data_IF_596241239514
#
_entry.id   IF_596241239514
#
_cell.length_a   1.000
_cell.length_b   1.000
_cell.length_c   1.000
_cell.angle_alpha   90.00
_cell.angle_beta   90.00
_cell.angle_gamma   90.00
#
_symmetry.space_group_name_H-M   'P 1'
#
loop_
_entity.id
_entity.type
_entity.pdbx_description
1 polymer ?
#
# COMPACT_ATOMS: atom_id res chain seq x y z
N UNK A 1 29.03 24.83 -13.14
CA UNK A 1 28.60 25.28 -11.24
C UNK A 1 27.37 26.38 -11.48
N UNK A 2 26.75 27.54 -12.78
CA UNK A 2 25.58 27.70 -12.73
C UNK A 2 24.32 26.56 -12.97
N UNK A 3 24.39 25.48 -13.33
CA UNK A 3 23.45 24.82 -13.57
C UNK A 3 23.20 24.05 -12.68
N UNK A 4 24.03 23.67 -11.95
CA UNK A 4 23.85 22.76 -10.18
C UNK A 4 23.53 23.72 -9.81
N UNK A 5 23.46 24.76 -9.45
CA UNK A 5 22.71 25.92 -8.21
C UNK A 5 21.41 25.55 -8.61
N UNK A 6 21.34 26.26 -10.19
CA UNK A 6 20.19 26.88 -10.56
C UNK A 6 18.87 25.00 -10.41
N UNK A 7 19.56 23.77 -10.70
CA UNK A 7 19.05 22.76 -10.54
C UNK A 7 18.81 22.77 -9.12
N UNK A 8 19.60 22.52 -8.24
CA UNK A 8 19.20 22.73 -6.52
C UNK A 8 18.37 23.50 -5.86
N UNK A 9 18.44 25.12 -6.47
CA UNK A 9 17.21 26.00 -6.25
C UNK A 9 15.54 25.38 -6.93
N UNK A 10 15.33 24.57 -8.01
CA UNK A 10 14.49 24.84 -8.80
C UNK A 10 14.11 23.57 -7.67
N UNK A 11 14.52 22.33 -7.17
CA UNK A 11 14.46 21.11 -6.60
C UNK A 11 13.58 21.61 -5.19
N UNK A 12 14.47 22.53 -4.44
CA UNK A 12 14.21 23.33 -2.90
C UNK A 12 12.65 24.13 -3.52
N UNK A 13 12.04 25.11 -4.50
CA UNK A 13 11.76 25.48 -4.69
C UNK A 13 10.08 24.66 -4.74
N UNK A 14 10.18 23.29 -5.72
CA UNK A 14 9.43 22.38 -6.23
C UNK A 14 9.15 21.06 -4.70
N UNK A 15 10.07 21.53 -3.78
CA UNK A 15 10.22 20.44 -2.46
C UNK A 15 8.47 21.64 -1.68
N UNK A 16 8.91 22.67 -1.53
CA UNK A 16 8.26 23.92 -0.86
C UNK A 16 6.61 23.73 -1.31
N UNK A 17 6.75 24.00 -2.93
CA UNK A 17 5.76 23.89 -3.58
C UNK A 17 4.63 22.48 -2.57
N UNK A 18 5.04 21.67 -2.93
CA UNK A 18 4.58 20.39 -2.53
C UNK A 18 4.20 20.05 -1.17
N UNK A 19 5.25 20.84 -0.14
CA UNK A 19 4.88 20.61 0.90
C UNK A 19 3.19 21.57 1.32
N UNK A 20 3.63 22.73 0.88
CA UNK A 20 2.28 23.58 1.28
C UNK A 20 0.98 23.24 0.20
N UNK A 21 1.37 22.43 -0.67
CA UNK A 21 0.15 21.50 -1.32
C UNK A 21 -0.35 20.98 -0.63
N UNK A 22 0.31 19.78 0.11
CA UNK A 22 0.18 18.68 0.71
C UNK A 22 -0.95 19.79 2.49
N UNK A 23 -0.07 20.27 3.31
CA UNK A 23 -0.63 20.75 4.50
C UNK A 23 -1.98 21.60 3.71
N UNK A 24 -2.39 21.88 2.56
CA UNK A 24 -3.67 22.50 2.28
C UNK A 24 -4.81 21.51 2.02
N UNK A 25 -4.59 20.70 1.38
CA UNK A 25 -4.61 19.02 1.31
C UNK A 25 -5.24 18.43 2.35
N UNK A 26 -4.67 18.45 3.60
CA UNK A 26 -4.63 18.14 4.65
C UNK A 26 -5.53 19.06 5.52
N UNK A 27 -5.76 20.08 5.39
CA UNK A 27 -6.76 20.89 6.10
C UNK A 27 -8.10 21.09 4.59
N UNK A 28 -8.08 20.77 3.90
CA UNK A 28 -9.36 19.92 3.16
C UNK A 28 -9.80 18.36 3.48
N UNK A 29 -8.96 17.91 3.97
CA UNK A 29 -9.71 16.20 4.49
C UNK A 29 -10.13 16.46 5.57
N UNK A 30 -9.37 17.55 6.30
CA UNK A 30 -9.76 17.54 8.11
C UNK A 30 -11.74 18.29 7.97
N UNK A 31 -12.05 18.90 6.94
CA UNK A 31 -13.22 19.23 6.88
C UNK A 31 -14.23 18.15 6.19
N UNK A 32 -13.75 17.15 5.70
CA UNK A 32 -14.38 16.13 5.51
C UNK A 32 -14.83 15.44 6.63
N UNK A 33 -16.65 15.52 6.82
CA UNK A 33 -17.08 14.82 7.72
C UNK A 33 -16.91 13.42 7.53
N UNK A 34 -16.54 12.93 8.60
CA UNK A 34 -16.19 11.86 9.03
C UNK A 34 -17.19 11.19 8.58
N UNK A 35 -17.65 10.44 7.58
CA UNK A 35 -18.86 9.54 6.82
C UNK A 35 -18.67 8.60 9.10
N UNK A 36 -19.68 8.70 9.50
CA UNK A 36 -20.04 7.94 10.28
C UNK A 36 -20.53 6.56 10.71
N UNK A 37 -19.12 6.29 9.87
CA UNK A 37 -18.71 4.53 9.60
C UNK A 37 -18.02 4.04 11.15
N UNK A 38 -19.03 3.38 11.82
CA UNK A 38 -18.24 3.14 12.95
C UNK A 38 -17.43 1.95 11.98
N UNK A 39 -16.15 2.09 12.30
CA UNK A 39 -15.37 1.33 11.51
C UNK A 39 -15.27 0.56 12.87
N UNK A 40 -15.84 -0.74 12.48
CA UNK A 40 -15.42 -2.25 12.86
C UNK A 40 -14.35 -2.45 12.57
N UNK A 41 -13.51 -2.11 14.10
CA UNK A 41 -12.21 -2.64 13.94
C UNK A 41 -12.24 -3.83 13.90
N UNK A 42 -11.75 -4.57 12.53
CA UNK A 42 -11.96 -6.05 12.58
C UNK A 42 -10.81 -6.44 13.71
N UNK A 43 -10.89 -7.12 14.53
CA UNK A 43 -9.92 -7.53 15.63
C UNK A 43 -8.35 -8.13 14.89
N UNK A 44 -7.55 -7.77 14.53
CA UNK A 44 -6.56 -8.37 13.83
C UNK A 44 -6.01 -9.62 14.86
N UNK A 45 -6.87 -9.80 16.12
CA UNK A 45 -6.38 -11.14 16.94
C UNK A 45 -7.05 -12.34 16.97
N UNK A 46 -7.90 -11.85 15.81
CA UNK A 46 -8.91 -13.35 14.69
C UNK A 46 -7.85 -14.04 13.95
N UNK A 47 -6.69 -13.35 13.54
CA UNK A 47 -6.05 -13.77 12.25
C UNK A 47 -4.56 -14.18 13.87
N UNK A 48 -4.13 -15.73 12.82
CA UNK A 48 -3.05 -15.89 13.31
C UNK A 48 -1.28 -16.04 12.67
N UNK A 49 -2.23 -16.03 11.68
CA UNK A 49 -1.18 -16.08 10.00
C UNK A 49 -1.31 -15.11 9.20
N UNK A 50 -0.52 -14.34 8.73
CA UNK A 50 -0.98 -13.30 7.82
C UNK A 50 0.48 -13.20 7.12
N UNK A 51 -0.01 -12.79 5.76
CA UNK A 51 0.88 -13.09 4.67
C UNK A 51 0.72 -11.49 4.09
N UNK A 52 2.02 -10.60 4.10
CA UNK A 52 1.90 -9.59 3.19
C UNK A 52 2.68 -9.45 2.34
N UNK A 53 1.57 -9.86 1.01
CA UNK A 53 2.60 -10.01 -0.09
C UNK A 53 2.85 -7.69 -0.40
N UNK A 54 4.47 -8.55 -1.07
CA UNK A 54 5.10 -7.04 -1.04
C UNK A 54 5.42 -6.95 -2.52
N UNK A 55 5.08 -6.20 -3.26
CA UNK A 55 5.68 -5.83 -4.51
C UNK A 55 7.04 -5.84 -4.68
N UNK A 56 6.90 -4.10 -4.09
CA UNK A 56 8.96 -3.42 -3.97
C UNK A 56 8.65 -3.56 -2.93
N UNK A 57 10.43 -3.78 -2.65
CA UNK A 57 11.23 -3.27 -1.38
C UNK A 57 11.26 -1.67 -1.11
N UNK A 58 10.21 -1.86 0.04
CA UNK A 58 9.54 -0.10 0.49
C UNK A 58 8.07 -0.28 0.30
N UNK A 59 6.98 -1.32 -0.14
CA UNK A 59 5.61 -1.12 0.08
C UNK A 59 5.37 -1.76 1.76
N UNK A 60 5.96 -2.60 1.69
CA UNK A 60 5.99 -3.11 3.26
C UNK A 60 5.84 -2.18 4.49
N UNK A 61 6.96 -1.04 4.07
CA UNK A 61 7.45 -0.03 5.20
C UNK A 61 6.45 1.00 4.88
N UNK A 62 6.25 1.68 3.98
CA UNK A 62 4.56 2.65 3.17
C UNK A 62 3.91 2.66 3.85
N UNK A 63 3.16 0.86 3.50
CA UNK A 63 1.66 0.63 3.78
C UNK A 63 1.41 0.06 5.20
N UNK A 64 2.32 -1.03 5.34
CA UNK A 64 2.20 -1.95 6.46
C UNK A 64 3.33 -1.79 8.20
N UNK A 65 3.74 -0.42 7.74
CA UNK A 65 5.24 -0.54 8.90
C UNK A 65 4.58 -0.54 10.38
N UNK A 66 3.63 -0.17 11.17
CA UNK A 66 3.27 -0.16 12.39
C UNK A 66 2.56 -1.59 12.56
N UNK A 67 1.73 -1.59 11.26
CA UNK A 67 1.04 -3.19 11.58
C UNK A 67 1.63 -4.48 11.15
N UNK A 68 3.12 -4.39 11.27
CA UNK A 68 3.75 -5.59 10.98
C UNK A 68 4.87 -5.37 12.53
N UNK A 69 5.42 -4.21 12.71
CA UNK A 69 5.69 -3.92 14.03
C UNK A 69 5.41 -4.66 15.17
N UNK A 70 3.52 -4.23 15.41
CA UNK A 70 3.17 -4.71 16.25
C UNK A 70 2.59 -6.33 16.44
N UNK A 71 3.12 -7.16 15.30
CA UNK A 71 2.30 -8.21 15.03
C UNK A 71 3.35 -9.22 14.33
N UNK A 72 4.52 -9.34 14.52
CA UNK A 72 5.76 -9.69 13.49
C UNK A 72 5.49 -11.27 13.69
N UNK A 73 5.56 -11.79 14.60
CA UNK A 73 5.16 -12.98 15.01
C UNK A 73 4.24 -13.70 14.41
N UNK A 74 3.15 -12.91 14.42
CA UNK A 74 2.38 -13.35 13.08
C UNK A 74 2.11 -13.67 11.56
N UNK A 75 3.58 -12.40 11.37
CA UNK A 75 3.28 -12.21 9.71
C UNK A 75 4.46 -12.95 9.54
N UNK A 76 4.19 -12.89 8.21
CA UNK A 76 5.59 -13.22 7.12
C UNK A 76 5.30 -12.46 6.21
N UNK A 77 6.25 -11.92 5.25
CA UNK A 77 6.56 -11.16 4.50
C UNK A 77 7.02 -12.03 3.01
N UNK A 78 5.69 -11.86 2.03
CA UNK A 78 6.87 -12.40 0.85
C UNK A 78 7.25 -11.36 -0.22
N UNK A 79 7.94 -11.02 -0.95
CA UNK A 79 8.76 -10.37 -1.78
C UNK A 79 8.81 -10.87 -3.24
N UNK A 80 8.04 -9.90 -3.97
CA UNK A 80 7.87 -10.46 -5.65
C UNK A 80 9.06 -10.35 -6.10
N UNK A 81 10.28 -9.39 -5.73
CA UNK A 81 11.22 -8.86 -6.51
C UNK A 81 10.83 -7.74 -7.64
N UNK A 82 9.45 -6.88 -7.89
CA UNK A 82 9.75 -6.21 -8.76
C UNK A 82 10.57 -4.93 -8.69
N UNK A 83 10.85 -4.56 -9.50
CA UNK A 83 12.32 -3.64 -9.68
C UNK A 83 11.48 -2.13 -10.14
N UNK A 84 10.37 -1.85 -10.81
CA UNK A 84 9.73 -0.96 -11.31
C UNK A 84 10.30 -0.73 -12.89
N UNK A 85 9.62 0.61 -13.23
CA UNK A 85 10.12 0.67 -14.79
C UNK A 85 11.63 1.02 -15.54
N UNK A 86 12.26 1.21 -14.20
CA UNK A 86 13.71 2.03 -14.73
C UNK A 86 15.14 1.49 -13.90
N UNK A 87 15.03 0.14 -13.72
CA UNK A 87 16.29 -0.75 -13.04
C UNK A 87 16.50 -1.74 -13.57
N UNK A 88 18.22 -1.34 -13.67
CA UNK A 88 18.97 -2.36 -14.11
C UNK A 88 19.26 -3.56 -13.23
N UNK A 89 19.84 -4.60 -13.10
CA UNK A 89 20.26 -5.58 -12.70
C UNK A 89 21.24 -5.40 -11.35
N UNK A 90 21.87 -4.24 -11.38
CA UNK A 90 22.75 -4.00 -9.65
C UNK A 90 21.60 -3.31 -9.00
N UNK A 91 20.80 -2.95 -9.65
CA UNK A 91 19.58 -2.43 -8.21
C UNK A 91 19.13 -3.18 -7.56
N UNK A 92 18.80 -4.28 -8.31
CA UNK A 92 17.84 -5.67 -7.87
C UNK A 92 18.67 -6.10 -6.64
N UNK A 93 19.50 -6.43 -6.69
CA UNK A 93 20.89 -6.78 -5.41
C UNK A 93 20.80 -5.70 -4.01
N UNK A 94 20.76 -4.40 -4.30
CA UNK A 94 20.74 -3.06 -3.55
C UNK A 94 19.24 -3.63 -3.02
N UNK A 95 17.73 -3.49 -4.00
CA UNK A 95 16.72 -3.81 -3.58
C UNK A 95 16.43 -4.27 -2.36
N UNK A 96 17.17 -5.52 -2.68
CA UNK A 96 16.83 -7.01 -2.31
C UNK A 96 17.68 -6.74 -0.45
N UNK A 97 18.76 -6.38 -0.23
CA UNK A 97 19.74 -6.21 0.77
C UNK A 97 18.79 -5.28 1.76
N UNK A 98 18.26 -3.99 0.82
CA UNK A 98 17.34 -3.06 1.54
C UNK A 98 16.22 -3.47 2.53
N UNK A 99 15.63 -4.52 2.02
CA UNK A 99 14.66 -5.45 2.24
C UNK A 99 14.73 -6.08 2.84
N UNK A 100 15.53 -6.96 2.85
CA UNK A 100 16.23 -8.04 4.19
C UNK A 100 16.70 -7.44 5.19
N UNK A 101 17.40 -6.27 5.23
CA UNK A 101 17.69 -5.29 6.13
C UNK A 101 16.31 -4.86 7.06
N UNK A 102 15.48 -4.25 6.79
CA UNK A 102 13.92 -4.04 7.13
C UNK A 102 13.38 -5.16 7.83
N UNK A 103 13.41 -6.24 7.05
CA UNK A 103 12.90 -7.29 7.85
C UNK A 103 13.78 -7.91 9.13
N UNK A 104 15.24 -8.08 9.32
CA UNK A 104 15.68 -8.21 9.99
C UNK A 104 15.63 -6.80 11.43
N UNK A 105 15.37 -5.42 11.20
CA UNK A 105 14.95 -4.74 12.01
C UNK A 105 13.78 -5.14 12.23
N UNK A 106 12.54 -5.46 11.78
CA UNK A 106 11.41 -6.01 12.03
C UNK A 106 11.61 -6.77 12.86
N UNK A 107 12.55 -7.74 12.72
CA UNK A 107 12.58 -8.98 13.52
C UNK A 107 11.02 -10.00 12.86
N UNK A 108 10.82 -9.75 11.55
CA UNK A 108 9.68 -10.61 10.51
C UNK A 108 10.51 -12.02 9.72
N UNK A 109 9.50 -12.65 9.74
CA UNK A 109 10.17 -13.96 8.54
C UNK A 109 9.59 -13.08 6.87
N UNK A 110 10.09 -14.01 6.21
CA UNK A 110 9.97 -13.34 5.14
C UNK A 110 10.69 -14.49 3.83
N UNK A 111 9.75 -14.46 2.75
CA UNK A 111 10.02 -15.16 1.62
C UNK A 111 11.06 -14.39 0.52
N UNK A 112 11.14 -15.17 -0.75
CA UNK A 112 11.25 -14.06 -1.57
C UNK A 112 11.30 -14.66 -2.96
N UNK A 113 10.97 -14.26 -4.20
CA UNK A 113 10.80 -15.13 -5.57
C UNK A 113 11.76 -14.75 -6.17
N UNK A 114 12.24 -15.75 -6.38
CA UNK A 114 13.78 -16.78 -7.64
C UNK A 114 13.34 -16.43 -8.87
N UNK A 115 12.34 -16.80 -9.41
CA UNK A 115 11.39 -17.25 -10.50
C UNK A 115 10.52 -17.14 -11.27
N UNK A 116 9.17 -17.93 -10.78
CA UNK A 116 8.21 -18.37 -11.13
C UNK A 116 7.27 -17.69 -10.67
N UNK A 117 6.99 -16.73 -10.38
CA UNK A 117 6.04 -15.35 -8.69
C UNK A 117 4.93 -15.98 -8.88
N UNK A 118 4.17 -17.14 -9.76
CA UNK A 118 2.80 -17.54 -9.59
C UNK A 118 3.14 -18.78 -8.84
N UNK A 119 3.65 -19.54 -9.35
CA UNK A 119 3.94 -20.92 -8.69
C UNK A 119 4.59 -20.47 -7.23
N UNK A 120 5.74 -20.16 -7.30
CA UNK A 120 6.29 -19.40 -5.82
C UNK A 120 4.89 -19.19 -4.81
N UNK A 121 4.28 -17.86 -4.91
CA UNK A 121 3.16 -17.40 -4.62
C UNK A 121 1.87 -18.62 -3.87
N UNK A 122 1.55 -19.55 -4.79
CA UNK A 122 1.21 -20.43 -4.45
C UNK A 122 1.21 -21.46 -3.34
N UNK A 123 2.68 -22.01 -3.48
CA UNK A 123 3.26 -22.71 -3.03
C UNK A 123 3.71 -22.25 -1.27
N UNK A 124 3.78 -20.85 -1.54
CA UNK A 124 3.76 -19.75 -0.13
C UNK A 124 2.59 -19.86 0.98
N UNK A 125 1.55 -19.73 -0.09
CA UNK A 125 0.30 -20.15 0.51
C UNK A 125 0.00 -21.30 0.90
N UNK A 126 -0.10 -22.21 0.45
CA UNK A 126 0.03 -23.72 0.70
C UNK A 126 0.68 -24.28 1.92
N UNK A 127 2.21 -23.64 1.92
CA UNK A 127 3.35 -23.64 3.18
C UNK A 127 2.98 -23.46 4.56
N UNK A 128 2.49 -21.88 4.36
CA UNK A 128 2.21 -21.24 5.17
C UNK A 128 1.04 -21.26 5.79
N UNK A 129 0.01 -21.44 4.81
CA UNK A 129 -1.61 -21.53 5.06
C UNK A 129 -2.12 -20.34 6.08
N UNK A 130 -2.13 -19.11 5.64
CA UNK A 130 -2.18 -17.85 5.92
C UNK A 130 -4.04 -17.53 6.07
N UNK A 131 -4.50 -17.22 7.59
CA UNK A 131 -5.90 -16.56 7.60
C UNK A 131 -6.26 -15.55 7.04
N UNK A 132 -5.15 -14.50 6.69
CA UNK A 132 -5.40 -13.84 5.95
C UNK A 132 -4.26 -12.66 5.11
N UNK A 133 -4.23 -12.69 3.70
CA UNK A 133 -3.65 -11.98 2.67
C UNK A 133 -3.61 -10.90 2.54
N UNK A 134 -2.66 -10.41 2.77
CA UNK A 134 -2.49 -8.20 2.41
C UNK A 134 -1.72 -8.12 1.46
N UNK A 135 -2.54 -7.66 0.44
CA UNK A 135 -2.10 -7.06 -0.72
C UNK A 135 -2.18 -5.60 -1.03
N UNK A 136 -1.64 -4.49 -1.88
CA UNK A 136 -1.91 -3.95 -2.01
C UNK A 136 -2.95 -3.33 -3.07
N UNK A 137 -3.65 -1.94 -2.78
CA UNK A 137 -5.06 -2.12 -2.83
C UNK A 137 -5.08 -1.86 -4.46
N UNK A 138 -5.96 -2.90 -4.99
CA UNK A 138 -6.69 -3.13 -5.77
C UNK A 138 -6.68 -2.05 -7.48
N UNK A 139 -6.96 -1.00 -7.11
CA UNK A 139 -7.59 0.47 -7.60
C UNK A 139 -5.79 1.49 -7.71
N UNK A 140 -4.48 0.23 -7.12
CA UNK A 140 -3.33 1.08 -7.29
C UNK A 140 -3.01 1.26 -8.91
N UNK A 141 -2.52 2.75 -9.18
CA UNK A 141 -2.16 3.11 -10.58
C UNK A 141 -1.05 2.43 -10.82
N UNK A 142 -0.14 1.37 -10.21
CA UNK A 142 1.49 1.22 -10.30
C UNK A 142 0.38 -0.46 -10.95
N UNK A 143 1.14 -0.44 -11.85
CA UNK A 143 0.74 -2.01 -12.80
C UNK A 143 0.97 -3.30 -11.80
N UNK A 144 1.99 -3.07 -11.41
CA UNK A 144 2.88 -4.70 -10.56
C UNK A 144 2.10 -4.88 -9.51
N UNK A 145 1.96 -3.82 -8.66
CA UNK A 145 0.60 -3.62 -7.86
C UNK A 145 -0.69 -4.39 -8.01
N UNK A 146 -1.40 -4.30 -9.04
CA UNK A 146 -2.53 -4.70 -9.64
C UNK A 146 -2.06 -6.28 -10.15
N UNK A 147 -1.18 -6.51 -10.73
CA UNK A 147 -0.42 -7.76 -10.89
C UNK A 147 -0.35 -8.94 -10.00
N UNK A 148 0.10 -8.56 -8.76
CA UNK A 148 -0.06 -9.24 -7.70
C UNK A 148 -1.64 -9.47 -7.03
N UNK A 149 -2.65 -8.98 -7.54
CA UNK A 149 -3.73 -8.62 -7.19
C UNK A 149 -4.10 -9.98 -8.22
N UNK A 150 -4.15 -9.63 -9.12
CA UNK A 150 -4.35 -10.72 -10.50
C UNK A 150 -4.23 -12.35 -10.21
N UNK A 151 -2.56 -12.15 -9.61
CA UNK A 151 -2.15 -13.55 -9.60
C UNK A 151 -2.71 -14.16 -8.70
N UNK A 152 -2.95 -13.63 -7.13
CA UNK A 152 -3.72 -13.71 -6.49
C UNK A 152 -5.14 -14.26 -6.62
N UNK A 153 -5.87 -13.84 -7.59
CA UNK A 153 -7.06 -13.77 -8.00
C UNK A 153 -7.36 -15.32 -8.83
N UNK A 154 -5.65 -15.46 -9.74
CA UNK A 154 -6.14 -16.52 -10.58
C UNK A 154 -5.12 -18.04 -9.46
N UNK A 155 -4.48 -17.98 -8.77
CA UNK A 155 -4.61 -19.03 -7.59
C UNK A 155 -5.34 -19.15 -7.73
N UNK A 156 -6.48 -18.17 -6.83
CA UNK A 156 -7.91 -18.79 -6.09
C UNK A 156 -8.79 -19.72 -6.92
N UNK A 157 -8.71 -18.90 -8.28
CA UNK A 157 -9.83 -19.58 -9.34
C UNK A 157 -9.28 -21.10 -9.67
N UNK A 158 -7.68 -21.55 -9.51
CA UNK A 158 -7.72 -22.11 -9.99
C UNK A 158 -7.33 -23.51 -8.91
N UNK A 159 -6.85 -23.45 -7.83
CA UNK A 159 -6.68 -24.11 -6.68
C UNK A 159 -7.42 -24.18 -5.43
N UNK A 160 -8.75 -23.80 -5.81
CA UNK A 160 -9.78 -23.91 -4.44
C UNK A 160 -9.69 -22.34 -3.62
N UNK A 161 -10.87 -22.26 -3.35
CA UNK A 161 -11.36 -20.77 -2.14
C UNK A 161 -11.22 -21.34 -0.95
N UNK A 162 -10.69 -22.11 -0.55
CA UNK A 162 -10.56 -22.34 1.04
C UNK A 162 -9.30 -22.56 1.36
N UNK A 163 -8.93 -22.08 0.73
CA UNK A 163 -7.42 -22.14 1.15
C UNK A 163 -7.00 -20.69 1.89
N UNK A 164 -7.85 -19.51 1.39
CA UNK A 164 -7.90 -18.59 1.70
C UNK A 164 -9.10 -18.09 2.49
N UNK A 165 -8.75 -17.09 4.16
CA UNK A 165 -10.26 -17.11 4.52
C UNK A 165 -10.60 -15.32 4.59
N UNK A 166 -9.63 -14.36 4.03
CA UNK A 166 -10.06 -13.16 3.59
C UNK A 166 -8.40 -13.01 3.49
N UNK A 167 -8.83 -11.62 2.65
CA UNK A 167 -7.92 -10.47 1.41
C UNK A 167 -8.14 -9.51 2.53
N UNK A 168 -7.14 -8.73 2.99
CA UNK A 168 -6.94 -7.08 2.77
C UNK A 168 -6.37 -6.82 1.62
N UNK A 169 -6.56 -5.34 1.66
CA UNK A 169 -5.91 -4.24 1.08
C UNK A 169 -4.98 -3.32 1.65
N UNK A 170 -3.55 -3.17 1.59
CA UNK A 170 -2.86 -1.33 1.99
C UNK A 170 -2.96 -0.95 1.13
N UNK A 171 -2.70 0.35 1.74
CA UNK A 171 -2.39 1.80 0.52
C UNK A 171 -0.94 1.83 0.58
N UNK A 172 -0.53 1.68 -0.82
CA UNK A 172 0.89 2.37 -1.18
C UNK A 172 0.79 3.88 -1.84
N UNK A 173 0.24 3.35 -3.17
CA UNK A 173 0.58 4.49 -4.44
C UNK A 173 -0.81 5.32 -4.65
N UNK A 174 -1.77 4.70 -4.26
CA UNK A 174 -3.07 4.77 -4.26
C UNK A 174 -3.96 5.14 -2.93
N UNK A 175 -4.73 6.28 -2.45
CA UNK A 175 -5.22 6.07 -1.13
C UNK A 175 -6.59 4.67 -1.41
N UNK A 176 -6.91 4.22 -0.21
CA UNK A 176 -7.89 3.67 -0.10
C UNK A 176 -9.42 4.60 0.27
N UNK A 177 -10.32 4.96 -0.23
CA UNK A 177 -11.44 5.74 0.32
C UNK A 177 -12.42 5.24 1.75
N UNK A 178 -12.23 5.88 2.39
CA UNK A 178 -12.65 6.45 4.13
C UNK A 178 -13.73 5.35 4.10
N UNK A 179 -14.78 4.93 3.04
CA UNK A 179 -15.68 4.52 3.02
C UNK A 179 -15.76 2.66 2.79
N UNK A 180 -14.51 2.70 2.62
CA UNK A 180 -13.84 1.17 2.33
C UNK A 180 -12.64 0.93 2.88
N UNK A 181 -12.49 1.41 4.26
CA UNK A 181 -11.62 1.14 5.52
C UNK A 181 -12.48 0.51 6.58
N UNK A 182 -11.89 -0.43 6.76
CA UNK A 182 -12.36 -1.49 8.01
C UNK A 182 -11.39 -2.27 8.90
N UNK A 183 -10.28 -1.31 8.98
CA UNK A 183 -9.34 -1.92 10.20
C UNK A 183 -7.92 -0.45 9.78
N UNK A 184 -8.07 -0.23 11.14
CA UNK A 184 -6.98 0.91 11.13
C UNK A 184 -5.68 0.66 12.51
N UNK A 185 -4.74 0.48 11.89
CA UNK A 185 -3.61 1.29 12.81
C UNK A 185 -3.33 2.37 13.27
N UNK A 186 -3.71 2.62 14.65
CA UNK A 186 -3.01 4.12 15.17
C UNK A 186 -1.84 4.72 14.88
N UNK A 187 -1.20 5.50 14.55
CA UNK A 187 -0.12 6.01 14.80
C UNK A 187 0.45 7.10 15.84
N UNK A 188 0.84 7.10 17.18
CA UNK A 188 1.31 8.03 17.50
C UNK A 188 2.53 8.82 16.38
N UNK A 189 2.19 10.36 16.91
CA UNK A 189 3.67 11.14 16.25
C UNK A 189 5.36 10.38 16.46
N UNK A 190 5.55 9.69 17.54
CA UNK A 190 7.01 9.30 17.60
C UNK A 190 7.39 7.65 16.68
N UNK A 191 5.76 7.28 16.34
CA UNK A 191 5.76 5.72 15.68
C UNK A 191 5.68 6.32 14.44
N UNK A 192 5.27 7.87 13.73
CA UNK A 192 5.34 8.33 12.38
C UNK A 192 6.68 8.90 12.15
N UNK A 193 7.41 9.22 12.87
CA UNK A 193 8.87 9.80 12.90
C UNK A 193 9.64 7.99 12.95
N UNK A 194 9.47 7.01 13.29
CA UNK A 194 10.34 6.44 13.58
C UNK A 194 10.02 5.41 12.07
N UNK A 195 8.97 5.03 11.67
CA UNK A 195 8.50 4.68 10.25
C UNK A 195 9.54 5.48 9.33
N UNK A 196 9.42 6.82 9.51
CA UNK A 196 10.54 7.66 8.66
C UNK A 196 11.66 7.44 9.10
N UNK A 197 12.57 7.47 9.85
CA UNK A 197 13.25 7.26 10.54
C UNK A 197 14.02 5.81 9.68
N UNK A 198 13.31 4.51 9.97
CA UNK A 198 13.79 3.60 9.36
C UNK A 198 13.69 3.19 7.65
N UNK A 199 12.83 4.30 7.07
CA UNK A 199 12.91 4.69 5.89
C UNK A 199 14.03 5.01 5.37
N UNK A 200 14.30 6.15 5.96
CA UNK A 200 15.60 6.63 5.58
C UNK A 200 16.86 5.91 5.93
N UNK A 201 16.95 5.00 6.62
CA UNK A 201 17.84 4.55 7.09
C UNK A 201 18.36 3.00 6.28
N UNK A 202 17.28 2.99 5.93
CA UNK A 202 17.35 1.46 4.62
C UNK A 202 17.22 1.53 3.42
N UNK A 203 16.27 2.55 2.97
CA UNK A 203 15.54 2.42 1.73
C UNK A 203 16.29 3.75 0.75
N UNK A 204 18.11 3.51 1.34
CA UNK A 204 18.67 4.72 0.75
C UNK A 204 18.61 4.65 -0.92
N UNK A 205 18.57 3.82 -1.61
CA UNK A 205 18.45 3.40 -3.08
C UNK A 205 16.94 4.28 -3.88
N UNK A 206 16.23 4.78 -2.69
CA UNK A 206 14.58 5.49 -3.06
C UNK A 206 14.34 6.60 -2.62
N UNK A 207 15.79 7.58 -2.53
CA UNK A 207 15.78 9.03 -2.24
C UNK A 207 15.18 10.24 -2.69
N UNK A 208 14.65 9.47 -4.31
CA UNK A 208 14.26 10.24 -4.91
C UNK A 208 12.74 10.07 -5.08
N UNK A 209 12.03 9.27 -4.14
CA UNK A 209 11.11 9.30 -4.07
C UNK A 209 10.60 10.18 -2.81
N UNK A 210 9.11 10.54 -2.95
CA UNK A 210 8.69 11.80 -2.28
C UNK A 210 7.79 11.43 -1.24
N UNK A 211 8.43 10.93 -0.65
CA UNK A 211 8.43 10.09 0.59
C UNK A 211 7.50 10.84 1.83
N UNK A 212 7.86 12.24 1.93
CA UNK A 212 6.64 12.95 2.52
C UNK A 212 5.46 13.04 2.25
N UNK A 213 4.67 12.37 0.98
CA UNK A 213 3.55 12.65 0.29
C UNK A 213 2.74 11.16 1.31
N UNK A 214 3.31 10.43 1.45
CA UNK A 214 3.13 9.34 2.04
C UNK A 214 2.92 9.48 3.63
N UNK A 215 3.37 10.25 3.93
CA UNK A 215 3.65 10.45 5.89
C UNK A 215 2.13 11.68 5.84
N UNK A 216 2.16 12.69 5.01
CA UNK A 216 1.28 13.35 4.75
C UNK A 216 -0.31 12.61 4.69
N UNK A 217 0.00 11.51 3.77
CA UNK A 217 -1.48 10.60 3.48
C UNK A 217 -1.78 10.28 5.05
N UNK A 218 -1.13 9.43 5.61
CA UNK A 218 -1.03 8.55 7.19
C UNK A 218 -1.44 10.16 7.67
N UNK A 219 -1.17 10.82 8.10
CA UNK A 219 -1.49 11.98 8.88
C UNK A 219 -2.91 12.67 7.87
N UNK A 220 -3.51 12.11 7.00
CA UNK A 220 -4.52 12.56 6.51
C UNK A 220 -5.92 11.68 7.05
N UNK A 221 -5.56 10.36 7.00
CA UNK A 221 -6.26 9.42 7.65
C UNK A 221 -6.46 9.39 8.86
N UNK A 222 -5.15 10.15 9.77
CA UNK A 222 -5.76 9.92 11.04
C UNK A 222 -6.21 11.06 11.40
N UNK A 223 -6.76 12.27 10.69
CA UNK A 223 -7.74 13.12 10.84
C UNK A 223 -9.19 13.02 10.40
N UNK A 224 -8.98 12.27 9.46
CA UNK A 224 -10.50 11.49 9.43
C UNK A 224 -10.58 10.51 10.40
N UNK A 225 -10.43 9.73 10.88
CA UNK A 225 -10.60 8.96 11.90
C UNK A 225 -9.83 9.77 13.40
N UNK A 226 -9.80 10.93 13.61
CA UNK A 226 -9.49 11.66 15.06
C UNK A 226 -8.00 11.00 15.90
N UNK A 227 -7.37 10.24 15.01
CA UNK A 227 -6.34 10.37 15.12
C UNK A 227 -4.89 10.88 14.80
N UNK A 228 -3.63 10.87 14.99
CA UNK A 228 -2.37 11.74 14.99
C UNK A 228 -2.35 11.23 13.61
N UNK A 229 -1.95 9.92 13.30
CA UNK A 229 -1.88 9.42 11.62
C UNK A 229 -2.46 8.09 11.69
N UNK A 230 -1.91 7.46 10.74
CA UNK A 230 -2.89 6.21 10.47
C UNK A 230 -2.29 5.52 9.60
N UNK A 231 -2.06 4.01 9.44
CA UNK A 231 -2.16 3.00 8.62
C UNK A 231 -3.45 2.12 8.80
N UNK A 232 -4.34 2.23 7.61
CA UNK A 232 -5.47 1.75 7.01
C UNK A 232 -6.05 0.33 5.89
N UNK A 233 -6.69 -0.17 6.16
CA UNK A 233 -6.79 -1.09 5.46
C UNK A 233 -8.01 -1.59 4.91
N UNK A 234 -8.58 -2.27 4.23
CA UNK A 234 -9.93 -2.94 3.73
C UNK A 234 -9.60 -4.44 3.56
N UNK A 235 -10.50 -5.23 4.48
CA UNK A 235 -10.24 -6.55 4.26
C UNK A 235 -11.89 -6.78 4.08
N UNK A 236 -11.64 -7.96 3.10
CA UNK A 236 -12.71 -8.37 2.53
C UNK A 236 -13.10 -10.01 2.41
N UNK A 237 -14.47 -10.41 2.49
CA UNK A 237 -14.90 -11.62 2.27
C UNK A 237 -13.78 -11.96 0.90
N UNK A 238 -13.60 -13.11 0.33
CA UNK A 238 -12.98 -13.56 -0.90
C UNK A 238 -13.95 -13.36 -2.10
N UNK A 239 -15.13 -13.70 -1.55
CA UNK A 239 -16.31 -13.56 -2.90
C UNK A 239 -16.42 -11.93 -3.36
N UNK A 240 -16.22 -11.16 -2.65
CA UNK A 240 -16.16 -9.69 -2.15
C UNK A 240 -15.04 -9.50 -2.94
N UNK A 241 -14.58 -9.76 -2.70
CA UNK A 241 -12.81 -9.04 -3.26
C UNK A 241 -12.47 -9.61 -5.17
N UNK A 242 -12.96 -11.36 -5.19
CA UNK A 242 -13.27 -11.70 -6.13
C UNK A 242 -13.56 -10.94 -7.46
N UNK A 243 -14.98 -10.42 -6.82
CA UNK A 243 -15.78 -9.49 -7.64
C UNK A 243 -15.32 -8.14 -7.83
N UNK A 244 -14.68 -7.63 -7.42
CA UNK A 244 -14.19 -6.10 -7.29
C UNK A 244 -12.78 -6.50 -8.02
N UNK A 245 -11.96 -7.24 -7.93
CA UNK A 245 -11.06 -7.63 -9.79
C UNK A 245 -11.12 -8.14 -10.41
N UNK A 246 -12.73 -8.78 -11.06
CA UNK A 246 -13.29 -8.68 -12.02
C UNK A 246 -13.85 -7.49 -12.88
N UNK A 247 -13.90 -6.87 -11.96
CA UNK A 247 -14.40 -5.18 -12.44
C UNK A 247 -13.72 -4.44 -12.82
N UNK A 248 -12.16 -4.34 -11.97
CA UNK A 248 -11.43 -3.84 -12.51
C UNK A 248 -10.66 -4.23 -13.46
N UNK A 249 -10.53 -5.09 -14.48
CA UNK A 249 -9.97 -5.34 -15.82
C UNK A 249 -10.76 -4.73 -16.80
N UNK A 250 -12.06 -4.58 -16.47
CA UNK A 250 -12.70 -3.44 -17.75
C UNK A 250 -11.76 -2.58 -18.06
N UNK A 251 -12.14 -2.22 -18.82
CA UNK A 251 -11.29 -1.15 -19.88
C UNK A 251 -11.35 0.28 -19.60
N UNK A 252 -12.96 0.61 -19.25
CA UNK A 252 -13.05 1.69 -19.00
C UNK A 252 -12.67 1.98 -17.52
N UNK A 253 -12.22 0.89 -16.86
CA UNK A 253 -12.22 1.42 -15.10
C UNK A 253 -10.60 1.16 -15.44
N UNK A 254 -9.76 0.78 -15.76
CA UNK A 254 -8.37 1.01 -16.35
C UNK A 254 -7.64 2.31 -16.68
N UNK A 255 -8.33 2.84 -17.84
CA UNK A 255 -8.67 4.29 -17.98
C UNK A 255 -8.36 5.19 -16.90
N UNK A 256 -9.75 5.06 -16.33
CA UNK A 256 -9.90 5.91 -14.73
C UNK A 256 -8.60 5.70 -13.62
N UNK A 257 -8.27 4.71 -13.34
CA UNK A 257 -7.11 4.10 -13.00
C UNK A 257 -5.83 4.70 -13.03
N UNK A 258 -5.66 4.85 -14.66
CA UNK A 258 -4.62 5.55 -14.78
C UNK A 258 -4.25 7.30 -15.05
N UNK A 259 -5.65 7.78 -14.81
CA UNK A 259 -6.05 8.97 -14.17
C UNK A 259 -4.81 9.37 -12.93
N UNK A 260 -5.10 8.44 -12.20
CA UNK A 260 -4.25 8.74 -10.40
C UNK A 260 -2.84 8.88 -11.01
N UNK A 261 -2.58 8.53 -11.59
CA UNK A 261 -0.73 8.51 -11.84
C UNK A 261 -0.26 10.21 -12.47
N UNK A 262 -1.39 10.77 -12.57
CA UNK A 262 -1.39 12.15 -13.40
C UNK A 262 -1.41 12.76 -12.16
N UNK A 263 -2.12 12.78 -11.29
CA UNK A 263 -2.76 13.40 -9.54
C UNK A 263 -1.31 12.67 -8.63
N UNK A 264 -0.70 11.97 -8.66
CA UNK A 264 -0.03 11.48 -7.44
C UNK A 264 0.52 12.21 -6.61
N UNK A 265 0.54 13.42 -6.58
CA UNK A 265 0.99 14.57 -5.90
C UNK A 265 -0.35 15.59 -5.16
N UNK A 266 -1.22 15.26 -5.59
CA UNK A 266 -2.24 16.09 -5.09
C UNK A 266 -3.45 14.80 -4.13
N UNK A 267 -3.26 14.80 -2.94
CA UNK A 267 -3.77 13.73 -2.03
C UNK A 267 -5.04 13.79 -1.66
N UNK A 268 -5.53 15.51 -2.27
CA UNK A 268 -7.22 15.45 -2.08
C UNK A 268 -8.18 15.02 -3.25
N UNK A 269 -7.34 15.28 -4.30
CA UNK A 269 -7.94 15.08 -5.46
C UNK A 269 -8.14 13.87 -6.06
N UNK A 270 -6.76 13.03 -5.61
CA UNK A 270 -6.21 11.04 -5.35
C UNK A 270 -7.67 10.71 -4.82
N UNK A 271 -8.32 11.27 -3.70
CA UNK A 271 -9.08 10.61 -2.96
C UNK A 271 -10.27 10.89 -3.28
N UNK A 272 -11.08 12.22 -4.09
CA UNK A 272 -11.86 12.04 -4.56
C UNK A 272 -12.32 11.21 -5.79
N UNK A 273 -11.15 11.19 -6.83
CA UNK A 273 -11.31 10.23 -8.06
C UNK A 273 -11.05 8.99 -7.42
N UNK A 274 -11.04 7.88 -6.66
CA UNK A 274 -10.56 6.81 -5.98
C UNK A 274 -11.93 6.54 -5.27
N UNK A 275 -12.42 7.44 -5.06
CA UNK A 275 -14.06 7.39 -4.09
C UNK A 275 -14.85 7.56 -5.15
N UNK A 276 -15.09 7.69 -6.36
CA UNK A 276 -15.97 7.91 -7.44
C UNK A 276 -15.87 6.58 -8.13
N UNK A 277 -14.51 5.79 -8.46
CA UNK A 277 -14.55 4.55 -9.04
C UNK A 277 -14.87 3.96 -8.59
N UNK A 278 -14.72 3.70 -6.79
CA UNK A 278 -15.42 3.03 -5.86
C UNK A 278 -16.81 2.72 -6.28
N UNK A 279 -17.66 4.06 -5.86
CA UNK A 279 -18.99 4.11 -6.18
C UNK A 279 -19.62 3.31 -7.59
N UNK A 280 -18.83 3.80 -8.49
CA UNK A 280 -19.48 2.90 -9.64
C UNK A 280 -18.76 1.68 -9.80
N UNK A 281 -18.15 0.93 -8.77
CA UNK A 281 -17.84 -0.53 -9.08
C UNK A 281 -19.40 -0.82 -8.27
N UNK A 282 -19.31 0.04 -7.51
CA UNK A 282 -20.55 -0.88 -6.33
C UNK A 282 -22.20 -0.60 -7.01
N UNK A 283 -21.94 0.32 -8.01
CA UNK A 283 -23.67 0.38 -8.65
C UNK A 283 -23.14 -0.79 -10.08
N UNK A 284 -21.97 -1.30 -10.10
CA UNK A 284 -22.17 -2.25 -11.31
C UNK A 284 -21.96 -3.51 -10.50
N UNK A 285 -22.66 -3.66 -9.48
CA UNK A 285 -22.56 -4.83 -8.52
C UNK A 285 -24.12 -5.07 -8.34
N UNK A 286 -24.80 -4.32 -8.23
CA UNK A 286 -26.31 -3.75 -8.29
C UNK A 286 -26.71 -4.41 -9.33
#
# INVERSE_FOLDING_TARGET
MLKKIHYYFLTKLRFIKNELSWNIDLEKIKKLKPNTVTVRTNNINEYNKILVVVPHADDELIGCYNFIKKNNKKIKLFYCGYLGTKTNYLNKNIRLKEFIGVCDYLNVDFSISQGNLKDELYKEILDYSPDLILLPYYLDWHEEHREVNYLIYAIIKKYNKRLIQKIGCYKISTPIPASQVNFIVSLAKKDLNEKKKVFYKYYRSQKYLPLNRFFYEDRAYGRLFKLYAAEIYSIFDIDTWEKKIELIRKENILKEISRLKKIVNQIFDKWKLVDEIERRLQEEYK
#
